data_IF_083445830828
#
_entry.id   IF_083445830828
#
_cell.length_a   1.000
_cell.length_b   1.000
_cell.length_c   1.000
_cell.angle_alpha   90.00
_cell.angle_beta   90.00
_cell.angle_gamma   90.00
#
_symmetry.space_group_name_H-M   'P 1'
#
loop_
_entity.id
_entity.type
_entity.pdbx_description
1 polymer ?
#
# COMPACT_ATOMS: atom_id res chain seq x y z
N UNK A 1 -9.07 14.70 -13.87
CA UNK A 1 -10.29 14.64 -13.28
C UNK A 1 -10.43 14.32 -11.87
N UNK A 2 -11.05 15.16 -10.88
CA UNK A 2 -11.35 15.42 -9.78
C UNK A 2 -11.91 13.70 -9.38
N UNK A 3 -11.28 13.06 -8.41
CA UNK A 3 -11.91 11.61 -7.39
C UNK A 3 -12.28 11.53 -6.54
N UNK A 4 -12.69 10.97 -5.62
CA UNK A 4 -12.72 10.98 -4.43
C UNK A 4 -12.49 9.23 -3.93
N UNK A 5 -11.72 8.95 -3.39
CA UNK A 5 -11.88 7.74 -2.60
C UNK A 5 -12.15 7.16 -1.29
N UNK A 6 -13.03 6.44 -0.68
CA UNK A 6 -13.37 6.51 0.34
C UNK A 6 -12.41 5.10 0.71
N UNK A 7 -11.46 4.57 1.80
CA UNK A 7 -10.72 3.94 2.56
C UNK A 7 -9.07 4.11 2.07
N UNK A 8 -8.59 5.16 3.39
CA UNK A 8 -7.08 4.99 3.13
C UNK A 8 -6.56 3.51 3.75
N UNK A 9 -6.33 2.35 3.82
CA UNK A 9 -6.33 1.24 3.75
C UNK A 9 -5.37 0.80 2.69
N UNK A 10 -4.84 -0.26 2.75
CA UNK A 10 -3.19 -1.04 1.22
C UNK A 10 -4.14 -0.46 0.04
N UNK A 11 -5.52 -0.91 -0.19
CA UNK A 11 -6.07 -0.30 -1.51
C UNK A 11 -5.93 0.12 -2.23
N UNK A 12 -6.28 1.85 -1.12
CA UNK A 12 -7.08 3.00 -1.32
C UNK A 12 -5.80 3.76 -1.42
N UNK A 13 -4.86 3.59 -0.86
CA UNK A 13 -3.60 4.42 -0.89
C UNK A 13 -2.88 4.28 -2.06
N UNK A 14 -2.92 2.99 -2.04
CA UNK A 14 -2.54 2.66 -3.98
C UNK A 14 -3.03 3.20 -4.84
N UNK A 15 -4.00 2.95 -4.91
CA UNK A 15 -5.12 3.53 -5.77
C UNK A 15 -4.86 4.90 -5.97
N UNK A 16 -5.22 5.38 -5.23
CA UNK A 16 -4.78 6.90 -5.25
C UNK A 16 -3.48 7.37 -5.47
N UNK A 17 -2.41 6.82 -5.10
CA UNK A 17 -1.02 7.23 -5.57
C UNK A 17 -0.83 6.77 -6.72
N UNK A 18 -1.26 5.59 -7.54
CA UNK A 18 -1.36 5.57 -9.04
C UNK A 18 -2.33 6.30 -9.73
N UNK A 19 -3.43 7.23 -9.71
CA UNK A 19 -4.14 8.09 -9.58
C UNK A 19 -3.52 9.00 -10.15
N UNK A 20 -3.21 9.81 -8.95
CA UNK A 20 -2.38 10.51 -9.18
C UNK A 20 -1.22 10.84 -9.82
N UNK A 21 -0.40 10.21 -9.82
CA UNK A 21 0.97 9.87 -11.00
C UNK A 21 0.02 9.99 -12.08
N UNK A 22 -0.64 9.55 -12.59
CA UNK A 22 -1.42 9.74 -13.92
C UNK A 22 -2.28 11.12 -14.14
N UNK A 23 -1.83 11.81 -13.18
CA UNK A 23 -2.34 13.55 -13.65
C UNK A 23 -3.69 13.66 -12.81
N UNK A 24 -4.55 12.88 -12.19
CA UNK A 24 -5.62 12.92 -11.79
C UNK A 24 -5.38 13.80 -10.34
N UNK A 25 -6.54 14.68 -9.72
CA UNK A 25 -6.67 15.27 -8.17
C UNK A 25 -7.42 14.21 -7.50
N UNK A 26 -7.14 13.55 -6.47
CA UNK A 26 -7.41 12.49 -5.49
C UNK A 26 -7.85 13.13 -4.43
N UNK A 27 -8.37 13.31 -3.57
CA UNK A 27 -8.94 13.26 -2.34
C UNK A 27 -9.13 11.59 -1.69
N UNK A 28 -8.57 11.72 -0.52
CA UNK A 28 -8.80 10.04 -0.16
C UNK A 28 -9.33 10.66 1.36
N UNK A 29 -10.48 9.73 2.07
CA UNK A 29 -11.22 9.66 2.98
C UNK A 29 -10.83 8.69 3.51
N UNK A 30 -11.03 8.92 4.78
CA UNK A 30 -10.86 7.50 6.09
C UNK A 30 -11.60 7.78 7.20
N UNK A 31 -12.09 6.67 7.71
CA UNK A 31 -13.07 7.12 8.97
C UNK A 31 -12.31 6.72 9.88
N UNK A 32 -10.99 6.22 10.00
CA UNK A 32 -10.45 6.17 11.41
C UNK A 32 -9.10 7.08 11.50
N UNK A 33 -9.06 7.77 12.55
CA UNK A 33 -7.87 8.65 12.88
C UNK A 33 -6.47 8.19 13.18
N UNK A 34 -5.90 8.92 12.97
CA UNK A 34 -3.94 8.15 12.42
C UNK A 34 -4.05 7.69 14.02
N UNK A 35 -4.24 8.07 15.15
CA UNK A 35 -3.87 7.69 16.70
C UNK A 35 -5.10 6.56 16.75
N UNK A 36 -6.37 6.20 16.30
CA UNK A 36 -7.10 5.37 16.47
C UNK A 36 -6.83 3.98 15.21
N UNK A 37 -5.71 4.07 14.29
CA UNK A 37 -5.31 3.43 13.49
C UNK A 37 -5.01 2.26 14.19
N UNK A 38 -5.83 0.99 13.79
CA UNK A 38 -5.76 -0.26 13.86
C UNK A 38 -5.16 -1.28 12.95
N UNK A 39 -3.82 -1.25 12.88
CA UNK A 39 -3.21 -2.74 11.81
C UNK A 39 -3.91 -3.93 11.95
N UNK A 40 -4.53 -4.18 11.19
CA UNK A 40 -4.86 -5.69 11.13
C UNK A 40 -3.77 -6.57 11.20
N UNK A 41 -3.21 -7.10 12.06
CA UNK A 41 -1.72 -8.05 12.29
C UNK A 41 -1.53 -9.46 10.84
N UNK A 42 -0.64 -9.34 10.47
CA UNK A 42 -0.26 -10.07 9.65
C UNK A 42 -0.63 -10.50 8.66
N UNK A 43 -0.50 -10.05 7.12
CA UNK A 43 -1.22 -10.74 5.73
C UNK A 43 -0.25 -11.16 5.25
N UNK A 44 -0.49 -12.24 4.88
CA UNK A 44 0.00 -12.96 3.75
C UNK A 44 0.10 -12.78 2.31
N UNK A 45 1.11 -12.55 1.38
CA UNK A 45 1.04 -12.05 0.16
C UNK A 45 2.35 -12.78 -0.49
N UNK A 46 2.11 -12.56 -1.98
CA UNK A 46 3.38 -13.21 -3.12
C UNK A 46 4.25 -12.14 -2.66
N UNK A 47 5.44 -12.47 -2.43
CA UNK A 47 6.65 -11.76 -2.32
C UNK A 47 6.54 -11.00 -3.82
N UNK A 48 6.77 -11.74 -4.92
CA UNK A 48 6.42 -11.24 -6.46
C UNK A 48 5.30 -10.37 -6.74
N UNK A 49 4.34 -10.60 -6.22
CA UNK A 49 3.46 -9.28 -6.27
C UNK A 49 3.45 -8.10 -5.61
N UNK A 50 3.94 -8.32 -4.45
CA UNK A 50 4.40 -7.14 -3.80
C UNK A 50 5.71 -6.29 -4.17
N UNK A 51 6.24 -6.92 -4.49
CA UNK A 51 7.62 -6.10 -5.15
C UNK A 51 7.35 -5.58 -6.63
N UNK A 52 6.73 -5.87 -7.47
CA UNK A 52 5.55 -5.49 -8.42
C UNK A 52 5.06 -4.15 -7.90
N UNK A 53 4.05 -4.16 -7.33
CA UNK A 53 3.08 -3.12 -6.44
C UNK A 53 4.11 -2.38 -5.57
N UNK A 54 4.90 -2.52 -4.80
CA UNK A 54 5.85 -1.25 -4.19
C UNK A 54 6.80 -0.91 -5.50
N UNK A 55 7.21 -1.20 -6.56
CA UNK A 55 8.14 -0.46 -7.60
C UNK A 55 6.63 0.17 -8.30
N UNK A 56 5.71 -0.27 -8.53
CA UNK A 56 4.58 0.75 -9.50
C UNK A 56 4.24 1.87 -8.22
N UNK A 57 4.17 1.75 -7.43
CA UNK A 57 4.18 2.78 -5.79
C UNK A 57 5.54 4.05 -5.76
N UNK A 58 6.02 3.70 -6.44
CA UNK A 58 8.11 4.13 -6.60
C UNK A 58 8.88 4.00 -4.86
N UNK A 59 8.17 2.83 -4.58
CA UNK A 59 8.30 2.17 -3.14
C UNK A 59 9.73 0.82 -3.84
N UNK A 60 11.08 1.10 -3.63
CA UNK A 60 11.64 0.04 -3.25
C UNK A 60 11.29 -1.34 -2.44
N UNK A 61 11.10 -1.97 -2.73
CA UNK A 61 10.53 -3.42 -1.53
C UNK A 61 11.28 -4.05 -0.75
N UNK A 62 13.10 -4.01 -0.59
CA UNK A 62 13.97 -4.36 -0.31
C UNK A 62 14.11 -3.07 1.09
N UNK A 63 13.45 -2.13 0.62
CA UNK A 63 13.74 -1.06 2.21
C UNK A 63 12.77 -1.37 3.49
N UNK A 64 11.60 -2.52 2.81
CA UNK A 64 10.61 -2.93 4.12
C UNK A 64 10.85 -4.13 4.23
N UNK A 65 11.40 -5.09 4.06
CA UNK A 65 11.96 -6.49 4.33
C UNK A 65 12.58 -6.80 5.44
N UNK A 66 11.90 -6.99 6.82
CA UNK A 66 12.74 -6.99 7.76
C UNK A 66 13.47 -8.60 8.23
N UNK A 67 13.16 -9.68 6.91
CA UNK A 67 13.98 -10.90 7.72
C UNK A 67 13.42 -11.62 6.23
N UNK A 68 14.85 -12.44 5.79
CA UNK A 68 13.95 -13.29 4.46
C UNK A 68 14.37 -14.67 5.50
N UNK A 69 13.33 -15.39 5.13
CA UNK A 69 13.41 -16.36 6.03
C UNK A 69 13.92 -17.76 5.56
N UNK A 70 14.79 -18.58 6.76
CA UNK A 70 15.50 -20.03 5.88
C UNK A 70 14.49 -21.27 5.28
N UNK A 71 14.65 -21.74 4.46
CA UNK A 71 13.91 -23.14 4.18
C UNK A 71 14.41 -24.12 5.08
N UNK A 72 13.83 -24.32 6.14
CA UNK A 72 14.02 -25.57 6.67
C UNK A 72 14.32 -26.74 6.27
N UNK A 73 15.10 -27.95 6.04
CA UNK A 73 15.09 -29.13 5.10
C UNK A 73 14.74 -29.82 5.75
#
# INVERSE_FOLDING_TARGET
MKLAIVGAGVAGSYLGNRLQRLGHQIEIFEATKKESHWPVCAWGASKNMLETFSKNAGLNFDNYVLHYGKKLR
#
